data_IF_264023625211
#
_entry.id   IF_264023625211
#
_cell.length_a   1.000
_cell.length_b   1.000
_cell.length_c   1.000
_cell.angle_alpha   90.00
_cell.angle_beta   90.00
_cell.angle_gamma   90.00
#
_symmetry.space_group_name_H-M   'P 1'
#
loop_
_entity.id
_entity.type
_entity.pdbx_description
1 polymer ?
#
# COMPACT_ATOMS: atom_id res chain seq x y z
N UNK A 1 3.21 5.32 15.26
CA UNK A 1 4.14 6.03 14.49
C UNK A 1 3.97 5.81 13.09
N UNK A 2 4.00 6.73 11.82
CA UNK A 2 4.29 6.36 10.46
C UNK A 2 5.69 6.90 10.16
N UNK A 3 6.80 6.24 9.72
CA UNK A 3 7.26 6.74 8.67
C UNK A 3 7.85 6.29 7.60
N UNK A 4 8.30 7.07 6.25
CA UNK A 4 8.13 6.57 4.84
C UNK A 4 9.68 7.00 4.73
N UNK A 5 10.54 6.00 3.93
CA UNK A 5 11.80 5.88 3.31
C UNK A 5 11.75 5.64 1.94
N UNK A 6 11.92 6.43 0.58
CA UNK A 6 12.11 6.35 -0.46
C UNK A 6 13.27 6.83 -1.04
N UNK A 7 13.41 6.01 -2.02
CA UNK A 7 14.72 6.12 -3.23
C UNK A 7 14.45 6.26 -4.53
N UNK A 8 14.93 7.24 -5.38
CA UNK A 8 14.70 6.84 -6.95
C UNK A 8 15.95 6.65 -7.48
N UNK A 9 15.58 5.43 -8.16
CA UNK A 9 16.81 4.99 -8.56
C UNK A 9 17.40 5.97 -9.99
N UNK A 10 18.71 5.89 -9.60
CA UNK A 10 19.90 6.81 -10.31
C UNK A 10 20.65 5.90 -11.81
N UNK A 11 20.57 4.79 -11.35
CA UNK A 11 21.61 3.78 -12.73
C UNK A 11 20.34 2.22 -12.43
N UNK A 12 21.09 1.08 -13.49
CA UNK A 12 20.38 -0.06 -13.79
C UNK A 12 20.34 -0.90 -11.87
N UNK A 13 20.03 -0.17 -11.36
CA UNK A 13 20.02 -0.79 -10.07
C UNK A 13 18.42 -1.55 -9.27
N UNK A 14 19.27 -3.01 -8.86
CA UNK A 14 17.71 -3.32 -8.28
C UNK A 14 17.16 -2.68 -7.56
N UNK A 15 15.42 -2.39 -7.85
CA UNK A 15 14.72 -2.20 -7.04
C UNK A 15 14.15 -2.70 -5.61
N UNK A 16 14.21 -3.87 -5.79
CA UNK A 16 13.72 -4.80 -4.66
C UNK A 16 15.23 -4.70 -3.68
N UNK A 17 16.28 -4.63 -3.73
CA UNK A 17 17.57 -4.61 -3.16
C UNK A 17 17.86 -3.34 -2.55
N UNK A 18 17.35 -2.31 -3.35
CA UNK A 18 17.21 -0.79 -2.97
C UNK A 18 15.96 -0.49 -1.82
N UNK A 19 14.98 -1.46 -1.79
CA UNK A 19 13.70 -1.14 -1.18
C UNK A 19 14.05 -2.16 0.59
N UNK A 20 15.23 -3.13 0.39
CA UNK A 20 15.60 -4.20 1.53
C UNK A 20 16.87 -3.00 2.13
N UNK A 21 17.79 -2.16 1.38
CA UNK A 21 18.78 -1.42 1.46
C UNK A 21 17.89 -0.18 2.50
N UNK A 22 16.90 0.51 1.98
CA UNK A 22 16.30 1.34 2.71
C UNK A 22 15.82 0.94 4.08
N UNK A 23 15.17 -0.18 4.03
CA UNK A 23 15.12 -1.29 5.48
C UNK A 23 16.32 -1.13 6.70
N UNK A 24 16.70 -1.85 6.15
CA UNK A 24 18.32 -1.12 6.77
C UNK A 24 18.52 -0.03 7.25
N UNK A 25 18.55 0.80 6.41
CA UNK A 25 18.93 2.80 6.84
C UNK A 25 17.58 3.19 7.90
N UNK A 26 16.24 2.77 7.14
CA UNK A 26 15.29 2.94 8.29
C UNK A 26 15.22 2.53 9.94
N UNK A 27 15.66 1.17 9.67
CA UNK A 27 16.02 0.56 11.16
C UNK A 27 17.05 0.97 11.86
N UNK A 28 18.24 1.36 11.13
CA UNK A 28 19.50 1.52 11.96
C UNK A 28 19.38 2.88 12.61
N UNK A 29 18.03 3.61 12.03
CA UNK A 29 17.87 5.09 12.45
C UNK A 29 16.83 4.95 13.72
N UNK A 30 16.18 3.71 13.81
CA UNK A 30 15.42 3.60 15.06
C UNK A 30 16.15 2.93 16.27
N UNK A 31 17.46 2.66 16.01
CA UNK A 31 18.54 2.01 16.89
C UNK A 31 18.35 0.42 16.86
N UNK A 32 17.75 -0.32 15.68
CA UNK A 32 17.41 -1.86 15.29
C UNK A 32 18.58 -1.81 14.75
N UNK A 33 19.92 -2.69 14.99
CA UNK A 33 20.88 -3.34 14.34
C UNK A 33 20.40 -4.59 13.61
N UNK A 34 21.08 -5.13 12.64
CA UNK A 34 21.32 -5.68 11.90
C UNK A 34 19.60 -6.64 11.17
N UNK A 35 18.53 -5.94 10.67
CA UNK A 35 17.19 -6.09 10.75
C UNK A 35 17.38 -7.37 9.72
N UNK A 36 17.98 -7.35 8.82
CA UNK A 36 18.04 -8.59 8.43
C UNK A 36 18.18 -10.16 9.05
N UNK A 37 19.07 -10.23 9.90
CA UNK A 37 18.80 -11.46 10.64
C UNK A 37 17.94 -11.87 11.54
N UNK A 38 16.86 -10.89 11.70
CA UNK A 38 15.89 -10.58 12.23
C UNK A 38 14.31 -11.01 11.45
N UNK A 39 14.51 -11.09 10.22
CA UNK A 39 13.32 -10.87 9.36
C UNK A 39 12.70 -12.87 9.67
N UNK A 40 11.62 -12.70 9.94
CA UNK A 40 10.83 -13.76 9.74
C UNK A 40 9.54 -13.45 8.75
N UNK A 41 8.91 -14.77 8.52
CA UNK A 41 8.42 -14.37 7.47
C UNK A 41 6.69 -15.31 7.90
N UNK A 42 5.55 -14.66 7.69
CA UNK A 42 4.57 -14.97 7.77
C UNK A 42 3.92 -15.79 6.79
N UNK A 43 3.06 -16.56 7.06
CA UNK A 43 1.98 -17.74 6.31
C UNK A 43 2.03 -17.47 4.59
N UNK A 44 1.68 -16.01 4.27
CA UNK A 44 1.78 -15.99 3.10
C UNK A 44 2.90 -15.03 2.23
N UNK A 45 3.87 -15.21 3.15
CA UNK A 45 5.13 -14.95 2.43
C UNK A 45 5.44 -13.02 2.88
N UNK A 46 4.81 -12.59 3.66
CA UNK A 46 4.66 -11.34 4.41
C UNK A 46 5.89 -11.36 5.16
N UNK A 47 7.19 -10.27 5.09
CA UNK A 47 8.04 -10.62 5.42
C UNK A 47 8.03 -9.39 7.39
N UNK A 48 8.07 -10.08 8.49
CA UNK A 48 8.18 -9.16 9.27
C UNK A 48 9.87 -9.00 10.16
N UNK A 49 9.61 -8.09 10.85
CA UNK A 49 10.71 -7.94 11.87
C UNK A 49 10.40 -8.24 13.30
N UNK A 50 11.32 -9.80 13.75
CA UNK A 50 11.10 -10.07 15.18
C UNK A 50 11.60 -9.55 16.23
N UNK A 51 10.40 -9.73 17.44
CA UNK A 51 11.31 -9.10 18.52
C UNK A 51 11.57 -7.55 19.36
N UNK A 52 10.95 -6.47 18.21
CA UNK A 52 10.66 -4.79 18.81
C UNK A 52 10.00 -3.90 18.42
N UNK A 53 8.56 -4.41 18.30
CA UNK A 53 7.56 -3.95 17.93
C UNK A 53 7.25 -2.96 16.75
N UNK A 54 8.35 -3.22 16.13
CA UNK A 54 7.95 -1.88 15.02
C UNK A 54 7.60 -3.02 13.17
N UNK A 55 6.60 -2.59 13.00
CA UNK A 55 6.81 -3.16 11.36
C UNK A 55 7.12 -2.39 10.52
N UNK A 56 7.34 -3.26 9.40
CA UNK A 56 7.65 -2.75 7.90
C UNK A 56 6.63 -3.41 6.77
N UNK A 57 6.69 -2.88 5.52
CA UNK A 57 6.33 -3.15 4.59
C UNK A 57 7.71 -2.28 3.38
N UNK A 58 7.46 -3.53 2.30
CA UNK A 58 8.49 -2.64 1.34
C UNK A 58 7.54 -2.37 -0.25
N UNK A 59 7.64 -1.65 -1.21
CA UNK A 59 6.92 -1.56 -2.25
C UNK A 59 8.14 -1.28 -3.59
N UNK A 60 8.06 -1.17 -4.70
CA UNK A 60 8.66 -0.41 -5.80
C UNK A 60 7.95 -0.63 -7.25
N UNK A 61 8.16 0.26 -7.55
CA UNK A 61 7.45 0.67 -8.96
C UNK A 61 8.23 1.70 -9.84
N UNK A 62 8.63 1.53 -11.11
CA UNK A 62 9.19 2.29 -12.01
C UNK A 62 10.50 2.58 -11.84
N UNK A 63 10.88 3.60 -10.99
CA UNK A 63 12.14 4.29 -10.58
C UNK A 63 12.07 4.03 -8.56
N UNK A 64 11.27 4.11 -8.12
CA UNK A 64 11.11 4.43 -7.13
C UNK A 64 11.15 2.99 -6.04
N UNK A 65 12.10 2.79 -5.11
CA UNK A 65 11.74 2.30 -3.80
C UNK A 65 11.18 2.38 -3.11
N UNK A 66 10.46 2.34 -1.77
CA UNK A 66 9.77 2.21 -0.73
C UNK A 66 10.02 1.40 0.20
N UNK A 67 10.11 2.25 1.61
CA UNK A 67 10.60 1.41 2.85
C UNK A 67 9.42 2.09 3.75
N UNK A 68 8.35 1.23 4.61
CA UNK A 68 7.20 1.98 5.83
C UNK A 68 7.75 1.54 6.97
N UNK A 69 7.63 1.84 7.92
CA UNK A 69 8.32 1.45 9.38
C UNK A 69 7.22 2.33 10.47
N UNK A 70 6.45 1.50 10.46
CA UNK A 70 5.14 1.82 12.10
C UNK A 70 5.64 0.94 12.95
N UNK A 71 4.76 1.45 14.49
CA UNK A 71 4.87 0.56 15.29
C UNK A 71 3.17 0.39 15.61
N UNK A 72 2.49 -0.01 14.21
CA UNK A 72 1.45 -1.46 14.36
C UNK A 72 1.27 -1.52 12.75
N UNK A 73 0.78 -2.78 12.61
CA UNK A 73 0.99 -3.22 11.06
C UNK A 73 0.66 -2.57 10.21
N UNK A 74 1.54 -2.68 9.22
CA UNK A 74 1.74 -1.83 8.02
C UNK A 74 1.38 -2.33 6.71
N UNK A 75 1.17 -1.79 5.66
CA UNK A 75 1.26 -2.23 4.44
C UNK A 75 1.51 -0.97 3.27
N UNK A 76 2.23 -0.86 2.28
CA UNK A 76 2.47 0.31 1.78
C UNK A 76 2.55 -0.70 0.34
N UNK A 77 2.16 0.33 -0.64
CA UNK A 77 2.15 0.40 -2.00
C UNK A 77 2.58 1.66 -2.95
N UNK A 78 3.37 1.41 -3.68
CA UNK A 78 4.13 2.80 -4.55
C UNK A 78 3.94 2.48 -6.03
N UNK A 79 3.19 2.80 -7.37
CA UNK A 79 2.74 2.73 -8.28
C UNK A 79 3.06 3.92 -9.85
N UNK A 80 3.75 3.61 -10.35
CA UNK A 80 3.61 4.25 -11.43
C UNK A 80 2.84 4.63 -12.06
N UNK A 81 2.05 5.72 -12.11
CA UNK A 81 1.13 6.49 -12.75
C UNK A 81 0.93 5.54 -14.63
N UNK A 82 0.23 4.78 -14.90
CA UNK A 82 0.25 4.14 -16.67
C UNK A 82 -1.30 4.33 -16.57
N UNK A 83 -1.49 4.16 -18.16
CA UNK A 83 -3.03 4.09 -18.27
C UNK A 83 -3.40 2.30 -17.96
N UNK A 84 -4.68 2.43 -17.40
CA UNK A 84 -5.23 1.33 -17.35
C UNK A 84 -5.24 -0.18 -18.80
N UNK A 85 -5.63 -1.06 -18.32
CA UNK A 85 -6.09 -2.20 -19.77
C UNK A 85 -7.72 -1.97 -18.94
N UNK A 86 -8.47 -2.02 -19.91
CA UNK A 86 -10.03 -2.32 -19.76
C UNK A 86 -10.62 -3.83 -18.93
N UNK A 87 -9.66 -5.03 -19.63
CA UNK A 87 -9.49 -5.76 -18.72
C UNK A 87 -9.21 -6.08 -17.50
N UNK A 88 -8.31 -5.16 -16.57
CA UNK A 88 -8.19 -4.93 -15.35
C UNK A 88 -8.67 -4.88 -14.64
N UNK A 89 -9.42 -3.64 -15.30
CA UNK A 89 -10.65 -2.58 -14.79
C UNK A 89 -11.68 -3.10 -14.34
N UNK A 90 -11.97 -4.20 -15.14
CA UNK A 90 -13.39 -5.47 -15.46
C UNK A 90 -13.12 -6.39 -14.78
N UNK A 91 -11.77 -7.07 -13.98
CA UNK A 91 -11.76 -7.99 -13.19
C UNK A 91 -11.67 -7.85 -12.16
N UNK A 92 -11.27 -6.14 -11.82
CA UNK A 92 -10.58 -6.85 -10.12
C UNK A 92 -11.39 -5.27 -9.52
N UNK A 93 -11.97 -4.62 -10.08
CA UNK A 93 -12.74 -3.46 -9.59
C UNK A 93 -14.37 -3.65 -9.51
N UNK A 94 -14.96 -3.00 -8.48
CA UNK A 94 -16.07 -2.76 -8.07
C UNK A 94 -16.97 -1.95 -9.03
N UNK A 95 -17.88 -2.07 -9.27
CA UNK A 95 -18.81 -1.13 -9.83
C UNK A 95 -18.83 0.44 -9.46
N UNK A 96 -18.72 0.96 -8.32
CA UNK A 96 -18.24 2.32 -7.69
C UNK A 96 -16.76 2.56 -7.92
N UNK A 97 -15.56 1.88 -7.80
CA UNK A 97 -14.17 2.07 -8.09
C UNK A 97 -14.00 1.95 -9.48
N UNK A 98 -14.51 1.43 -10.83
CA UNK A 98 -15.29 1.78 -11.88
C UNK A 98 -15.63 2.69 -12.30
N UNK A 99 -16.72 3.35 -11.93
CA UNK A 99 -17.50 4.68 -11.80
C UNK A 99 -16.47 5.84 -11.49
N UNK A 100 -15.98 6.03 -10.35
CA UNK A 100 -14.97 6.54 -10.12
C UNK A 100 -13.88 6.76 -10.91
N UNK A 101 -12.86 5.70 -11.49
CA UNK A 101 -12.05 5.47 -12.62
C UNK A 101 -12.33 5.88 -13.31
N UNK A 102 -14.06 5.93 -14.13
CA UNK A 102 -14.07 6.07 -15.49
C UNK A 102 -15.00 7.64 -15.65
N UNK A 103 -15.47 7.77 -14.13
CA UNK A 103 -15.97 9.67 -14.35
C UNK A 103 -14.99 10.48 -14.49
N UNK A 104 -15.50 11.46 -16.05
CA UNK A 104 -15.33 12.28 -16.82
C UNK A 104 -13.65 12.54 -16.82
N UNK A 105 -12.98 13.74 -17.09
CA UNK A 105 -11.91 14.44 -17.16
C UNK A 105 -10.81 13.40 -18.20
N UNK A 106 -9.59 14.39 -18.41
CA UNK A 106 -8.42 13.66 -19.26
C UNK A 106 -8.20 12.00 -18.91
N UNK A 107 -7.59 11.50 -20.43
CA UNK A 107 -6.66 10.24 -20.21
C UNK A 107 -6.09 10.02 -19.01
N UNK A 108 -5.29 11.18 -18.81
CA UNK A 108 -4.33 10.92 -17.31
C UNK A 108 -4.78 11.48 -16.44
N UNK A 109 -6.10 12.15 -16.15
CA UNK A 109 -6.87 12.17 -14.70
C UNK A 109 -7.90 10.78 -14.53
N UNK A 110 -7.54 9.71 -15.69
CA UNK A 110 -8.54 8.13 -15.44
C UNK A 110 -6.95 7.22 -14.90
N UNK A 111 -6.06 7.38 -15.52
CA UNK A 111 -5.10 6.81 -15.11
C UNK A 111 -4.25 7.00 -13.54
N UNK A 112 -4.09 8.38 -12.94
CA UNK A 112 -4.04 8.48 -11.98
C UNK A 112 -5.24 7.77 -10.96
N UNK A 113 -6.94 8.54 -11.30
CA UNK A 113 -7.61 7.36 -10.12
C UNK A 113 -7.35 6.14 -10.65
N UNK A 114 -7.02 5.47 -11.40
CA UNK A 114 -7.01 4.39 -11.45
C UNK A 114 -5.42 3.49 -11.05
N UNK A 115 -4.40 4.08 -10.58
CA UNK A 115 -3.23 4.03 -9.99
C UNK A 115 -3.37 4.08 -8.58
N UNK A 116 -4.31 5.21 -8.07
CA UNK A 116 -4.81 5.60 -6.80
C UNK A 116 -5.97 4.28 -6.23
N UNK A 117 -6.50 3.80 -6.87
CA UNK A 117 -7.08 2.84 -6.14
C UNK A 117 -6.63 1.31 -6.23
N UNK A 118 -5.45 0.84 -7.06
CA UNK A 118 -4.76 0.06 -7.27
C UNK A 118 -3.93 -0.02 -6.16
N UNK A 119 -2.73 1.15 -5.59
CA UNK A 119 -2.28 1.23 -4.86
C UNK A 119 -2.79 1.17 -3.41
N UNK A 120 -3.98 2.26 -3.38
CA UNK A 120 -4.53 1.31 -2.22
C UNK A 120 -5.39 0.26 -1.69
N UNK A 121 -5.63 -0.81 -2.76
CA UNK A 121 -6.11 -1.99 -2.42
C UNK A 121 -4.90 -3.34 -2.15
N UNK A 122 -3.56 -2.78 -3.16
CA UNK A 122 -2.77 -3.35 -2.77
C UNK A 122 -1.73 -3.20 -1.78
N UNK A 123 -2.00 -1.80 -0.79
CA UNK A 123 -1.32 -1.55 0.31
C UNK A 123 -2.22 -2.24 1.70
N UNK A 124 -3.52 -2.24 1.49
CA UNK A 124 -4.45 -2.95 2.57
C UNK A 124 -3.92 -4.73 2.46
N UNK A 125 -3.97 -5.39 1.38
CA UNK A 125 -3.68 -6.70 1.14
C UNK A 125 -2.35 -6.85 2.12
N UNK A 126 -1.34 -5.99 1.31
CA UNK A 126 -0.04 -6.13 1.97
C UNK A 126 0.44 -6.10 3.67
N UNK A 127 -1.26 -5.06 4.18
CA UNK A 127 -1.29 -5.00 5.26
C UNK A 127 -1.58 -6.06 6.48
N UNK A 128 -2.60 -6.68 5.74
CA UNK A 128 -3.27 -8.01 6.47
C UNK A 128 -2.39 -9.32 5.88
N UNK A 129 -1.59 -9.07 5.37
CA UNK A 129 -0.35 -10.33 4.89
C UNK A 129 -1.48 -11.52 3.90
N UNK A 130 -1.91 -10.92 3.47
CA UNK A 130 -3.16 -12.46 2.42
C UNK A 130 -2.36 -12.55 1.25
N UNK A 131 -1.77 -11.62 1.21
CA UNK A 131 -1.43 -11.48 -0.35
C UNK A 131 -1.97 -11.67 -1.45
N UNK A 132 -1.70 -12.23 -2.26
CA UNK A 132 -2.68 -12.47 -3.73
C UNK A 132 -3.73 -13.42 -3.56
N UNK A 133 -3.92 -14.18 -2.13
CA UNK A 133 -5.29 -15.15 -1.95
C UNK A 133 -6.35 -14.67 -1.77
N UNK A 134 -6.43 -13.40 -1.46
CA UNK A 134 -7.62 -12.09 -1.25
C UNK A 134 -7.94 -11.95 -2.53
N UNK A 135 -9.46 -12.22 -2.92
CA UNK A 135 -10.54 -11.58 -4.00
C UNK A 135 -10.30 -9.93 -3.82
N UNK A 136 -9.46 -9.02 -4.82
CA UNK A 136 -9.74 -8.10 -4.90
C UNK A 136 -10.77 -7.07 -5.48
N UNK A 137 -11.86 -8.12 -5.50
CA UNK A 137 -13.45 -7.89 -5.42
C UNK A 137 -14.37 -8.17 -4.04
N UNK A 138 -13.30 -8.40 -2.98
CA UNK A 138 -14.20 -9.00 -1.80
C UNK A 138 -14.24 -7.94 -1.57
N UNK A 139 -13.41 -6.44 -1.69
CA UNK A 139 -13.54 -4.97 -0.48
C UNK A 139 -13.18 -4.39 -1.58
N UNK A 140 -13.86 -2.79 -1.44
CA UNK A 140 -13.79 -1.33 -2.47
C UNK A 140 -13.41 -0.44 -1.32
N UNK A 141 -13.30 0.70 -2.32
CA UNK A 141 -12.81 1.84 -1.90
C UNK A 141 -13.72 2.98 -2.79
N UNK A 142 -14.22 3.75 -1.38
CA UNK A 142 -15.24 5.01 -1.85
C UNK A 142 -14.28 5.85 -1.48
N UNK A 143 -14.92 7.43 -1.33
CA UNK A 143 -14.23 8.63 -1.08
C UNK A 143 -15.03 9.03 -0.39
N UNK A 144 -14.86 10.23 0.74
CA UNK A 144 -15.45 10.99 1.70
C UNK A 144 -14.80 12.02 1.34
N UNK A 145 -14.86 13.11 0.50
CA UNK A 145 -14.51 14.32 -0.02
C UNK A 145 -13.06 13.50 -0.85
N UNK A 146 -11.46 13.84 -0.07
CA UNK A 146 -10.69 13.27 -0.67
C UNK A 146 -10.05 11.93 0.09
N UNK A 147 -10.64 11.57 0.79
CA UNK A 147 -9.99 10.59 2.11
C UNK A 147 -10.97 8.76 1.82
N UNK A 148 -9.85 7.82 1.10
CA UNK A 148 -10.50 6.96 1.50
C UNK A 148 -11.18 6.19 2.29
N UNK A 149 -11.99 5.54 2.19
CA UNK A 149 -12.63 4.41 2.98
C UNK A 149 -12.88 3.68 2.30
N UNK A 150 -12.57 2.18 3.23
CA UNK A 150 -12.48 1.06 2.89
C UNK A 150 -13.79 0.62 3.64
N UNK A 151 -14.41 -0.40 2.43
CA UNK A 151 -15.64 -1.18 2.72
C UNK A 151 -15.15 -2.82 2.39
N UNK A 152 -16.07 -3.76 3.00
CA UNK A 152 -15.65 -5.35 2.40
C UNK A 152 -16.64 -5.23 1.83
N UNK A 153 -17.21 -6.22 0.57
CA UNK A 153 -18.35 -6.90 0.32
C UNK A 153 -18.70 -8.01 0.38
N UNK A 154 -19.35 -8.65 0.85
CA UNK A 154 -20.79 -9.89 0.59
C UNK A 154 -22.00 -9.96 0.06
N UNK A 155 -21.98 -11.54 0.13
CA UNK A 155 -23.28 -11.45 -0.29
C UNK A 155 -24.63 -10.80 0.77
N UNK A 156 -24.14 -10.65 2.30
CA UNK A 156 -25.27 -9.95 3.03
C UNK A 156 -25.16 -8.34 3.11
N UNK A 157 -24.02 -7.56 1.93
CA UNK A 157 -24.56 -6.35 2.03
C UNK A 157 -22.85 -6.00 1.90
N UNK A 158 -23.11 -4.59 2.49
CA UNK A 158 -21.40 -4.08 2.41
C UNK A 158 -20.90 -3.17 4.03
N UNK A 159 -19.98 -3.46 4.58
CA UNK A 159 -19.37 -3.28 6.06
C UNK A 159 -18.63 -2.42 6.02
N UNK A 160 -18.24 -1.17 6.38
CA UNK A 160 -17.24 0.19 6.47
C UNK A 160 -16.31 -0.81 7.22
N UNK A 161 -14.82 -0.65 6.91
CA UNK A 161 -13.65 -0.95 8.03
C UNK A 161 -13.74 -0.10 8.52
N UNK A 162 -13.64 -0.31 9.78
CA UNK A 162 -13.17 0.82 10.99
C UNK A 162 -11.80 0.68 11.64
N UNK A 163 -10.80 1.35 12.38
CA UNK A 163 -9.67 0.99 13.05
C UNK A 163 -8.34 0.48 11.58
N UNK A 164 -8.48 1.38 10.14
CA UNK A 164 -7.49 1.34 9.53
C UNK A 164 -7.54 3.20 8.75
N UNK A 165 -6.03 3.61 8.80
CA UNK A 165 -5.18 4.42 8.47
C UNK A 165 -4.51 4.36 7.23
N UNK A 166 -5.27 5.19 5.87
CA UNK A 166 -4.55 5.32 5.00
C UNK A 166 -4.13 6.62 4.70
N UNK A 167 -2.64 6.54 4.69
CA UNK A 167 -1.79 8.10 4.03
C UNK A 167 -1.00 7.63 2.54
N UNK A 168 -1.43 9.10 1.66
CA UNK A 168 -1.08 9.06 0.99
C UNK A 168 0.00 10.20 1.12
N UNK A 169 1.24 9.65 0.29
CA UNK A 169 2.33 10.76 -0.42
C UNK A 169 2.07 11.15 -1.24
N UNK A 170 2.02 12.52 -1.79
CA UNK A 170 2.50 13.12 -2.84
C UNK A 170 4.08 12.17 -3.62
N UNK A 171 3.93 12.34 -4.79
CA UNK A 171 4.71 11.95 -5.94
C UNK A 171 4.68 12.13 -7.32
N UNK A 172 5.62 12.85 -7.91
CA UNK A 172 4.98 13.20 -9.59
C UNK A 172 5.30 12.16 -10.33
N UNK A 173 3.96 12.16 -10.75
CA UNK A 173 3.49 10.74 -11.30
C UNK A 173 3.48 9.20 -10.94
N UNK A 174 3.30 9.31 -9.67
CA UNK A 174 2.98 8.04 -8.83
C UNK A 174 1.50 8.16 -7.87
N UNK A 175 1.43 6.81 -7.38
CA UNK A 175 0.46 6.68 -6.25
C UNK A 175 1.08 5.98 -5.25
N UNK A 176 1.34 6.73 -4.26
CA UNK A 176 2.05 6.14 -2.97
C UNK A 176 1.01 5.90 -1.69
N UNK A 177 0.68 5.10 -1.67
CA UNK A 177 0.06 4.78 0.18
C UNK A 177 0.04 3.70 0.70
N UNK A 178 -0.04 4.35 1.65
CA UNK A 178 0.52 3.26 3.53
C UNK A 178 -1.28 2.40 4.15
N UNK A 179 -1.13 1.72 4.09
CA UNK A 179 -2.62 1.42 4.95
C UNK A 179 -2.04 0.93 6.36
N UNK A 180 -2.82 1.00 7.66
CA UNK A 180 -2.04 0.79 8.85
C UNK A 180 -3.19 0.92 9.90
N UNK A 181 -2.49 0.10 10.99
CA UNK A 181 -3.75 0.51 11.71
C UNK A 181 -3.96 1.16 12.92
N UNK A 182 -4.66 2.06 13.19
CA UNK A 182 -5.18 3.46 14.01
C UNK A 182 -4.64 2.97 15.16
N UNK A 183 -3.86 3.61 15.75
CA UNK A 183 -3.61 3.19 17.34
C UNK A 183 -4.96 3.61 18.24
N UNK A 184 -5.62 3.00 19.26
CA UNK A 184 -6.54 3.17 20.07
C UNK A 184 -6.06 4.50 20.95
N UNK A 185 -6.69 5.68 20.24
CA UNK A 185 -5.99 6.94 21.84
C UNK A 185 -7.08 5.64 22.88
N UNK A 186 -6.23 5.38 23.76
CA UNK A 186 -7.34 5.32 25.15
C UNK A 186 -7.26 6.50 25.82
N UNK A 187 -8.64 7.16 25.71
CA UNK A 187 -9.75 7.82 26.85
C UNK A 187 -9.46 7.65 28.32
#
# INVERSE_FOLDING_TARGET
MLKLFYKKRETDEDLSRMAWDLLETACLKEGVLHPRDRIIYGKNGKPYLEGNGLYFNLSHSGDYALCVLCDTEVGCDIQRVRKPRASVIDHWFSTKEKDYILCGGSEGDRAERFTRIWALKESYIKQTGEGLSRDLRSFCFAFEGEEPVLYLLSDSGTERVSGLAFYEQKLDGYACVCCFKKQLTSL
#
